data_IF_612774886683
#
_entry.id   IF_612774886683
#
_cell.length_a   1.000
_cell.length_b   1.000
_cell.length_c   1.000
_cell.angle_alpha   90.00
_cell.angle_beta   90.00
_cell.angle_gamma   90.00
#
_symmetry.space_group_name_H-M   'P 1'
#
loop_
_entity.id
_entity.type
_entity.pdbx_description
1 polymer ?
#
# COMPACT_ATOMS: atom_id res chain seq x y z
N UNK A 1 -9.82 5.02 -26.14
CA UNK A 1 -10.28 4.75 -25.07
C UNK A 1 -10.26 6.29 -24.22
N UNK A 2 -10.52 7.54 -25.70
CA UNK A 2 -11.43 8.71 -25.10
C UNK A 2 -12.38 9.00 -25.89
N UNK A 3 -12.77 8.54 -27.68
CA UNK A 3 -13.19 8.29 -28.40
C UNK A 3 -14.62 7.95 -27.84
N UNK A 4 -14.78 6.80 -27.48
CA UNK A 4 -15.79 6.21 -26.75
C UNK A 4 -16.67 6.72 -25.94
N UNK A 5 -16.10 7.64 -24.67
CA UNK A 5 -17.03 8.45 -24.23
C UNK A 5 -17.16 10.15 -24.68
N UNK A 6 -16.77 10.38 -25.39
CA UNK A 6 -17.45 11.42 -26.31
C UNK A 6 -18.20 10.95 -27.20
N UNK A 7 -18.47 9.43 -27.65
CA UNK A 7 -19.16 8.63 -28.60
C UNK A 7 -20.61 8.82 -28.20
N UNK A 8 -20.53 8.45 -26.72
CA UNK A 8 -21.92 8.13 -25.70
C UNK A 8 -22.93 9.91 -25.09
N UNK A 9 -21.59 10.96 -24.56
CA UNK A 9 -22.11 12.01 -24.54
C UNK A 9 -23.09 12.70 -25.91
N UNK A 10 -22.80 12.35 -26.95
CA UNK A 10 -23.05 13.04 -28.49
C UNK A 10 -24.38 12.43 -28.87
N UNK A 11 -23.98 10.74 -28.50
CA UNK A 11 -25.13 9.96 -28.92
C UNK A 11 -26.37 10.66 -27.93
N UNK A 12 -26.44 10.70 -26.23
CA UNK A 12 -27.34 11.11 -25.85
C UNK A 12 -27.63 12.34 -26.02
N UNK A 13 -27.21 13.49 -26.29
CA UNK A 13 -27.59 14.97 -26.77
C UNK A 13 -28.26 14.89 -28.31
N UNK A 14 -28.01 14.04 -29.33
CA UNK A 14 -28.65 13.51 -30.08
C UNK A 14 -30.19 12.95 -30.72
N UNK A 15 -29.97 11.98 -29.46
CA UNK A 15 -31.23 11.52 -28.90
C UNK A 15 -32.61 12.46 -28.25
N UNK A 16 -32.32 13.41 -27.77
CA UNK A 16 -32.91 14.53 -28.03
C UNK A 16 -33.47 14.59 -26.30
N UNK A 17 -33.21 14.58 -25.26
CA UNK A 17 -33.55 13.90 -24.37
C UNK A 17 -33.53 15.48 -23.54
N UNK A 18 -34.86 16.02 -23.73
CA UNK A 18 -34.72 17.77 -23.19
C UNK A 18 -35.48 17.47 -21.84
N UNK A 19 -35.19 16.82 -20.92
CA UNK A 19 -35.55 16.46 -19.68
C UNK A 19 -34.03 16.77 -18.83
N UNK A 20 -33.54 18.18 -18.61
CA UNK A 20 -32.25 18.38 -18.21
C UNK A 20 -32.31 18.54 -16.44
N UNK A 21 -33.91 17.98 -15.74
CA UNK A 21 -34.23 18.55 -14.92
C UNK A 21 -34.44 17.03 -13.66
N UNK A 22 -33.84 15.74 -14.46
CA UNK A 22 -33.95 14.26 -13.62
C UNK A 22 -32.47 13.62 -13.31
N UNK A 23 -31.81 14.32 -14.35
CA UNK A 23 -30.36 13.93 -14.28
C UNK A 23 -29.77 14.34 -12.88
N UNK A 24 -29.51 13.44 -12.12
CA UNK A 24 -28.53 13.59 -11.11
C UNK A 24 -27.16 14.18 -11.55
N UNK A 25 -26.92 15.04 -10.98
CA UNK A 25 -25.29 15.46 -11.58
C UNK A 25 -23.82 14.59 -11.37
N UNK A 26 -23.80 14.10 -12.74
CA UNK A 26 -22.55 13.37 -12.95
C UNK A 26 -21.99 13.81 -12.71
N UNK A 27 -21.19 13.79 -11.63
CA UNK A 27 -19.83 14.52 -11.10
C UNK A 27 -18.85 13.54 -11.74
N UNK A 28 -18.05 13.26 -12.53
CA UNK A 28 -17.38 12.69 -12.97
C UNK A 28 -16.04 13.06 -12.78
N UNK A 29 -15.54 12.68 -11.43
CA UNK A 29 -14.55 12.96 -10.48
C UNK A 29 -13.28 12.65 -11.53
N UNK A 30 -12.40 13.99 -11.16
CA UNK A 30 -11.12 13.92 -12.03
C UNK A 30 -10.16 12.89 -11.75
N UNK A 31 -9.36 12.34 -12.74
CA UNK A 31 -8.58 11.21 -12.41
C UNK A 31 -7.35 11.43 -11.23
N UNK A 32 -7.53 12.72 -10.63
CA UNK A 32 -6.60 12.64 -9.39
C UNK A 32 -7.31 12.76 -8.18
N UNK A 33 -8.53 12.09 -8.14
CA UNK A 33 -9.33 11.98 -7.08
C UNK A 33 -8.61 10.53 -6.48
N UNK A 34 -7.96 10.48 -5.65
CA UNK A 34 -7.39 9.53 -4.59
C UNK A 34 -8.62 8.44 -4.37
N UNK A 35 -8.02 7.71 -4.41
CA UNK A 35 -9.27 6.19 -3.83
C UNK A 35 -10.38 6.12 -4.96
N UNK A 36 -10.54 6.56 -6.30
CA UNK A 36 -11.47 5.93 -6.90
C UNK A 36 -11.25 4.84 -7.84
N UNK A 37 -11.46 4.10 -8.03
CA UNK A 37 -11.41 2.50 -9.17
C UNK A 37 -10.50 2.81 -10.40
N UNK A 38 -10.99 4.18 -11.10
CA UNK A 38 -9.47 4.68 -11.91
C UNK A 38 -8.53 4.80 -11.16
N UNK A 39 -8.23 5.50 -10.07
CA UNK A 39 -6.63 6.15 -9.69
C UNK A 39 -6.17 4.46 -8.89
N UNK A 40 -6.89 3.85 -8.28
CA UNK A 40 -6.31 2.71 -8.01
C UNK A 40 -6.27 1.41 -9.02
N UNK A 41 -6.69 1.48 -10.54
CA UNK A 41 -6.11 1.12 -11.61
C UNK A 41 -5.18 1.26 -12.10
N UNK A 42 -4.52 2.94 -12.27
CA UNK A 42 -3.36 3.55 -12.43
C UNK A 42 -2.62 3.16 -11.98
N UNK A 43 -2.31 3.05 -10.49
CA UNK A 43 -1.43 3.10 -9.24
C UNK A 43 -0.92 1.57 -9.34
N UNK A 44 -2.17 0.57 -9.98
CA UNK A 44 -1.82 -0.88 -9.70
C UNK A 44 -0.55 -0.94 -11.22
N UNK A 45 -1.08 -0.36 -12.52
CA UNK A 45 -0.31 -0.22 -13.68
C UNK A 45 1.00 0.18 -13.14
N UNK A 46 1.30 1.20 -12.70
CA UNK A 46 2.01 2.29 -11.93
C UNK A 46 3.58 0.95 -11.83
N UNK A 47 2.94 0.68 -10.86
CA UNK A 47 3.51 -0.46 -9.71
C UNK A 47 4.04 -1.62 -10.74
N UNK A 48 3.33 -1.89 -11.80
CA UNK A 48 3.17 -3.21 -12.70
C UNK A 48 4.21 -3.05 -13.82
N UNK A 49 4.55 -1.69 -14.30
CA UNK A 49 5.73 -1.22 -15.02
C UNK A 49 6.98 -1.17 -14.21
N UNK A 50 6.84 -0.90 -12.72
CA UNK A 50 8.19 -0.88 -12.08
C UNK A 50 8.42 -2.26 -12.04
N UNK A 51 7.76 -3.26 -11.54
CA UNK A 51 8.08 -4.55 -11.53
C UNK A 51 8.76 -5.36 -12.53
N UNK A 52 7.92 -4.58 -13.60
CA UNK A 52 8.20 -5.15 -15.41
C UNK A 52 9.89 -4.59 -15.90
N UNK A 53 10.12 -3.90 -15.30
CA UNK A 53 11.23 -3.15 -15.29
C UNK A 53 12.13 -3.53 -14.55
N UNK A 54 11.96 -3.58 -13.25
CA UNK A 54 13.57 -3.81 -12.29
C UNK A 54 13.43 -5.47 -11.37
N UNK A 55 12.14 -6.37 -12.35
CA UNK A 55 11.81 -7.47 -11.57
C UNK A 55 11.30 -7.29 -10.31
N UNK A 56 10.84 -8.78 -9.94
CA UNK A 56 10.14 -8.47 -8.37
C UNK A 56 11.13 -8.75 -7.90
N UNK A 57 11.25 -7.59 -6.71
CA UNK A 57 11.90 -7.12 -5.73
C UNK A 57 11.77 -7.98 -4.12
N UNK A 58 12.68 -8.86 -4.57
CA UNK A 58 12.64 -10.41 -3.42
C UNK A 58 13.26 -9.92 -2.02
N UNK A 59 13.28 -8.97 -1.38
CA UNK A 59 14.39 -8.53 -0.37
C UNK A 59 14.05 -8.74 1.00
N UNK A 60 14.47 -9.84 1.34
CA UNK A 60 14.03 -10.69 2.79
C UNK A 60 15.44 -10.45 3.67
N UNK A 61 15.40 -9.63 4.67
CA UNK A 61 16.32 -9.09 5.30
C UNK A 61 15.38 -10.41 6.87
N UNK A 62 16.74 -11.09 7.19
CA UNK A 62 16.58 -11.99 8.66
C UNK A 62 17.66 -11.35 9.57
N UNK A 63 16.87 -10.74 10.20
CA UNK A 63 17.92 -9.51 11.69
C UNK A 63 17.53 -10.83 12.64
N UNK A 64 19.04 -11.68 13.52
CA UNK A 64 19.02 -12.73 14.46
C UNK A 64 19.17 -11.65 15.72
N UNK A 65 18.16 -12.00 16.53
CA UNK A 65 18.75 -11.62 18.60
C UNK A 65 19.57 -12.11 18.65
N UNK A 66 21.29 -11.87 18.98
CA UNK A 66 21.82 -12.74 19.96
C UNK A 66 21.91 -12.21 21.38
N UNK A 67 21.76 -13.90 22.06
CA UNK A 67 21.20 -14.06 23.20
C UNK A 67 22.68 -13.55 24.50
N UNK A 68 23.87 -13.64 23.62
CA UNK A 68 24.99 -13.25 24.51
C UNK A 68 25.33 -12.21 24.44
N UNK A 69 24.54 -11.01 24.26
CA UNK A 69 24.78 -9.66 23.94
C UNK A 69 24.79 -9.34 25.72
N UNK A 70 26.04 -8.05 26.09
CA UNK A 70 26.29 -7.90 27.03
C UNK A 70 24.81 -7.09 27.79
N UNK A 71 24.24 -6.57 26.62
CA UNK A 71 22.67 -5.62 27.99
C UNK A 71 21.48 -6.55 28.10
N UNK A 72 21.88 -7.97 27.56
CA UNK A 72 21.22 -9.18 27.74
C UNK A 72 21.62 -9.97 29.20
N UNK A 73 23.04 -9.58 29.32
CA UNK A 73 23.58 -10.89 30.34
C UNK A 73 23.70 -9.50 31.39
N UNK A 74 23.25 -8.13 31.67
CA UNK A 74 23.44 -7.40 32.93
C UNK A 74 22.19 -7.58 33.26
N UNK A 75 21.11 -7.47 32.57
CA UNK A 75 19.80 -7.46 33.10
C UNK A 75 19.43 -9.10 33.49
N UNK A 76 19.89 -10.09 33.18
CA UNK A 76 19.75 -11.40 33.66
C UNK A 76 20.00 -11.38 35.31
N UNK A 77 18.85 -11.65 35.84
CA UNK A 77 19.13 -12.48 37.40
C UNK A 77 20.19 -13.61 37.23
N UNK A 78 20.90 -13.52 38.39
CA UNK A 78 21.73 -15.12 38.37
C UNK A 78 21.01 -16.22 38.70
N UNK A 79 21.16 -17.45 37.58
CA UNK A 79 20.25 -18.20 37.58
C UNK A 79 19.52 -18.64 36.78
N UNK A 80 19.19 -17.47 36.30
CA UNK A 80 18.24 -17.75 35.27
C UNK A 80 19.01 -17.71 33.94
N UNK A 81 18.10 -18.07 32.40
CA UNK A 81 18.37 -18.22 31.23
C UNK A 81 17.85 -17.25 30.16
N UNK A 82 18.93 -16.35 29.16
CA UNK A 82 18.49 -15.60 28.58
C UNK A 82 16.90 -15.83 28.00
N UNK A 83 16.87 -17.35 27.49
CA UNK A 83 16.06 -18.08 26.56
C UNK A 83 14.44 -17.88 27.54
N UNK A 84 14.50 -17.62 29.04
CA UNK A 84 13.30 -17.50 29.63
C UNK A 84 13.19 -16.24 29.88
N UNK A 85 13.58 -15.28 29.01
CA UNK A 85 13.36 -13.19 29.24
C UNK A 85 13.10 -13.08 28.15
N UNK A 86 12.08 -13.32 27.02
CA UNK A 86 11.73 -13.03 25.87
C UNK A 86 12.05 -11.45 25.67
N UNK A 87 11.22 -10.79 26.85
CA UNK A 87 10.78 -9.43 27.16
C UNK A 87 12.23 -8.53 27.00
N UNK A 88 13.21 -8.77 27.61
CA UNK A 88 14.56 -8.17 27.54
C UNK A 88 15.30 -8.66 26.14
N UNK A 89 15.05 -10.03 25.68
CA UNK A 89 15.38 -10.17 24.54
C UNK A 89 15.08 -9.03 23.34
N UNK A 90 13.99 -8.85 23.11
CA UNK A 90 12.74 -7.98 22.91
C UNK A 90 13.12 -7.16 22.56
N UNK A 91 13.24 -6.02 23.89
CA UNK A 91 13.76 -4.66 23.79
C UNK A 91 15.03 -4.35 23.07
N UNK A 92 16.17 -5.15 23.78
CA UNK A 92 17.39 -4.99 23.68
C UNK A 92 17.23 -5.07 21.63
N UNK A 93 16.76 -6.14 21.29
CA UNK A 93 16.64 -6.43 19.92
C UNK A 93 16.23 -5.16 19.29
N UNK A 94 15.11 -4.38 20.18
CA UNK A 94 14.44 -3.46 19.09
C UNK A 94 14.93 -1.95 19.50
N UNK A 95 16.37 -2.04 20.47
CA UNK A 95 17.16 -0.48 20.56
C UNK A 95 18.02 -0.57 19.48
N UNK A 96 18.47 -1.76 18.93
CA UNK A 96 19.90 -2.15 18.14
C UNK A 96 19.39 -2.25 16.70
N UNK A 97 18.22 -2.02 16.59
CA UNK A 97 17.47 -1.62 14.98
C UNK A 97 17.20 -0.26 14.48
#
# INVERSE_FOLDING_TARGET
MRSELYQGIVDSVMAGESRGSELGQQIILLASFIGDPRDMRRRYLDAMALVQRFGKRNLFITITCNLEWNEIQEEIVPGQHSHFRPDLTTRVFQAKL
#
